data_IF_021382626694
#
_entry.id   IF_021382626694
#
_cell.length_a   1.000
_cell.length_b   1.000
_cell.length_c   1.000
_cell.angle_alpha   90.00
_cell.angle_beta   90.00
_cell.angle_gamma   90.00
#
_symmetry.space_group_name_H-M   'P 1'
#
loop_
_entity.id
_entity.type
_entity.pdbx_description
1 polymer ?
#
# COMPACT_ATOMS: atom_id res chain seq x y z
N UNK A 1 -31.01 2.07 -15.79
CA UNK A 1 -31.79 1.33 -14.45
C UNK A 1 -31.27 2.26 -13.30
N UNK A 2 -31.41 3.41 -12.94
CA UNK A 2 -31.48 3.93 -11.50
C UNK A 2 -31.62 2.86 -10.46
N UNK A 3 -30.76 2.60 -9.54
CA UNK A 3 -30.81 1.69 -8.19
C UNK A 3 -31.24 2.89 -7.09
N UNK A 4 -32.13 2.47 -6.47
CA UNK A 4 -32.76 3.60 -5.54
C UNK A 4 -32.41 2.76 -3.86
N UNK A 5 -31.66 3.68 -3.22
CA UNK A 5 -31.22 3.21 -2.09
C UNK A 5 -31.90 3.90 -0.93
N UNK A 6 -32.68 3.31 -0.17
CA UNK A 6 -33.63 3.70 0.70
C UNK A 6 -32.67 3.43 2.02
N UNK A 7 -32.52 4.22 2.85
CA UNK A 7 -31.94 3.46 4.33
C UNK A 7 -33.07 4.00 5.56
N UNK A 8 -33.68 3.27 5.56
CA UNK A 8 -34.79 3.20 6.61
C UNK A 8 -33.75 3.21 8.33
N UNK A 9 -34.23 4.30 9.47
CA UNK A 9 -33.83 4.38 10.49
C UNK A 9 -35.40 4.24 11.06
N UNK A 10 -35.48 3.00 11.35
CA UNK A 10 -36.35 2.67 12.70
C UNK A 10 -35.20 1.90 14.03
N UNK A 11 -36.38 2.43 14.82
CA UNK A 11 -35.78 2.62 16.20
C UNK A 11 -36.13 0.84 16.53
N UNK A 12 -35.19 0.79 18.55
CA UNK A 12 -34.35 -0.58 18.12
C UNK A 12 -35.06 -1.45 18.67
N UNK A 13 -35.04 -2.88 17.72
CA UNK A 13 -35.27 -4.15 18.26
C UNK A 13 -34.42 -5.07 17.62
N UNK A 14 -33.46 -5.73 18.06
CA UNK A 14 -32.56 -6.96 18.18
C UNK A 14 -31.59 -6.68 16.67
N UNK A 15 -30.72 -6.36 18.20
CA UNK A 15 -29.45 -6.74 18.02
C UNK A 15 -28.78 -7.80 17.26
N UNK A 16 -28.48 -7.97 15.92
CA UNK A 16 -28.05 -9.57 15.33
C UNK A 16 -28.25 -9.28 14.01
N UNK A 17 -29.31 -8.56 12.98
CA UNK A 17 -29.51 -8.64 11.68
C UNK A 17 -28.81 -7.64 10.60
N UNK A 18 -28.49 -6.34 11.31
CA UNK A 18 -28.82 -4.92 10.79
C UNK A 18 -28.09 -4.87 10.05
N UNK A 19 -26.50 -5.75 10.08
CA UNK A 19 -25.09 -4.98 9.65
C UNK A 19 -25.13 -5.64 8.18
N UNK A 20 -26.01 -6.71 7.68
CA UNK A 20 -25.83 -7.25 6.63
C UNK A 20 -26.90 -6.79 5.50
N UNK A 21 -27.85 -5.69 5.54
CA UNK A 21 -28.33 -5.46 4.72
C UNK A 21 -27.73 -3.86 4.28
N UNK A 22 -27.01 -3.67 4.67
CA UNK A 22 -26.26 -2.69 3.76
C UNK A 22 -25.00 -3.06 2.47
N UNK A 23 -24.55 -4.05 3.03
CA UNK A 23 -24.08 -4.72 2.33
C UNK A 23 -23.72 -5.44 0.67
N UNK A 24 -25.47 -5.43 0.44
CA UNK A 24 -25.83 -5.72 -1.24
C UNK A 24 -26.18 -4.76 -1.82
N UNK A 25 -25.42 -3.01 -0.85
CA UNK A 25 -26.34 -1.89 -1.94
C UNK A 25 -25.00 -1.43 -2.07
N UNK A 26 -23.59 -2.17 -1.71
CA UNK A 26 -22.43 -1.17 -2.09
C UNK A 26 -22.69 -1.58 -3.35
N UNK A 27 -21.66 -0.41 -4.11
CA UNK A 27 -21.67 -0.54 -5.70
C UNK A 27 -20.48 -1.97 -5.87
N UNK A 28 -20.58 -3.10 -6.41
CA UNK A 28 -20.21 -3.60 -7.16
C UNK A 28 -19.80 -3.49 -8.16
N UNK A 29 -19.00 -2.09 -8.28
CA UNK A 29 -18.05 -2.29 -9.58
C UNK A 29 -16.74 -2.71 -8.85
N UNK A 30 -15.99 -2.94 -10.30
CA UNK A 30 -14.60 -3.16 -10.01
C UNK A 30 -13.78 -2.42 -9.29
N UNK A 31 -13.98 -1.34 -8.92
CA UNK A 31 -12.74 -0.96 -8.39
C UNK A 31 -13.11 -0.26 -6.82
N UNK A 32 -14.17 -0.73 -6.32
CA UNK A 32 -14.99 0.05 -5.14
C UNK A 32 -15.13 -1.23 -4.04
N UNK A 33 -14.57 -2.11 -4.36
CA UNK A 33 -14.32 -3.68 -3.62
C UNK A 33 -13.55 -3.27 -2.20
N UNK A 34 -14.46 -3.45 -0.97
CA UNK A 34 -13.57 -2.89 0.21
C UNK A 34 -12.28 -3.77 0.51
N UNK A 35 -11.27 -2.88 0.46
CA UNK A 35 -9.84 -3.19 0.77
C UNK A 35 -10.10 -3.66 1.98
N UNK A 36 -9.62 -5.16 2.79
CA UNK A 36 -9.44 -5.51 3.75
C UNK A 36 -8.48 -4.76 4.71
N UNK A 37 -7.99 -4.10 4.47
CA UNK A 37 -7.18 -2.20 5.03
C UNK A 37 -8.02 -1.98 5.67
N UNK A 38 -6.80 -1.33 7.01
CA UNK A 38 -8.00 -0.70 7.71
C UNK A 38 -7.69 0.77 6.77
N UNK A 39 -8.88 1.29 7.16
CA UNK A 39 -9.09 3.14 6.35
C UNK A 39 -7.52 3.56 6.78
N UNK A 40 -6.68 3.65 6.11
CA UNK A 40 -5.24 4.64 6.62
C UNK A 40 -6.00 6.21 6.66
N UNK A 41 -5.16 7.40 7.32
CA UNK A 41 -5.70 8.37 7.14
C UNK A 41 -5.65 9.17 5.88
N UNK A 42 -6.54 9.63 5.17
CA UNK A 42 -6.75 10.28 4.02
C UNK A 42 -5.83 11.12 4.13
N UNK A 43 -4.58 11.34 2.90
CA UNK A 43 -4.34 12.81 2.54
C UNK A 43 -4.64 13.61 1.92
N UNK A 44 -5.10 14.81 2.23
CA UNK A 44 -6.30 15.64 1.16
C UNK A 44 -5.57 16.02 0.28
N UNK A 45 -4.22 15.86 -0.08
CA UNK A 45 -3.40 16.60 -1.01
C UNK A 45 -3.07 15.89 -2.53
N UNK A 46 -3.98 14.73 -2.14
CA UNK A 46 -3.52 13.99 -3.49
C UNK A 46 -4.64 13.88 -4.62
N UNK A 47 -5.81 14.38 -3.84
CA UNK A 47 -7.22 14.59 -4.69
C UNK A 47 -6.57 16.02 -5.62
N UNK A 48 -5.59 16.81 -5.24
CA UNK A 48 -5.46 18.25 -5.85
C UNK A 48 -4.59 18.15 -6.77
N UNK A 49 -3.40 16.64 -6.92
CA UNK A 49 -2.76 16.28 -8.35
C UNK A 49 -3.67 15.65 -9.15
N UNK A 50 -4.57 15.36 -9.44
CA UNK A 50 -5.60 14.75 -10.42
C UNK A 50 -5.50 15.52 -11.72
N UNK A 51 -5.42 15.17 -12.40
CA UNK A 51 -5.93 16.05 -14.07
C UNK A 51 -6.40 14.72 -15.08
N UNK A 52 -7.17 15.14 -14.85
CA UNK A 52 -8.26 14.48 -16.06
C UNK A 52 -8.13 14.23 -17.31
N UNK A 53 -7.37 15.16 -17.75
CA UNK A 53 -6.82 15.03 -19.07
C UNK A 53 -5.81 14.63 -19.42
N UNK A 54 -5.01 14.38 -18.34
CA UNK A 54 -3.75 13.34 -18.35
C UNK A 54 -4.49 12.14 -18.52
N UNK A 55 -5.54 12.04 -17.43
CA UNK A 55 -5.86 10.59 -17.49
C UNK A 55 -6.68 9.74 -18.51
N UNK A 56 -7.41 10.67 -19.07
CA UNK A 56 -8.16 10.48 -20.31
C UNK A 56 -8.03 9.28 -21.40
N UNK A 57 -7.04 9.63 -22.03
CA UNK A 57 -6.03 8.60 -22.70
C UNK A 57 -6.05 6.94 -22.39
N UNK A 58 -5.19 7.13 -21.20
CA UNK A 58 -4.69 6.23 -20.66
C UNK A 58 -6.32 5.13 -19.72
N UNK A 59 -7.18 5.84 -19.24
CA UNK A 59 -8.33 5.33 -18.75
C UNK A 59 -9.63 4.85 -19.79
N UNK A 60 -9.23 5.37 -20.93
CA UNK A 60 -10.35 4.98 -22.19
C UNK A 60 -9.62 4.07 -22.86
N UNK A 61 -8.11 3.99 -22.81
CA UNK A 61 -7.68 2.43 -23.16
C UNK A 61 -7.70 1.27 -22.22
N UNK A 62 -7.81 1.31 -21.29
CA UNK A 62 -8.21 0.51 -20.41
C UNK A 62 -9.39 0.39 -19.97
N UNK A 63 -10.76 0.87 -20.52
CA UNK A 63 -12.17 0.42 -20.92
C UNK A 63 -12.80 1.63 -19.17
N UNK A 64 -11.90 2.31 -18.60
CA UNK A 64 -12.25 2.66 -17.13
C UNK A 64 -12.80 3.35 -17.72
N UNK A 65 -14.41 4.01 -17.06
CA UNK A 65 -15.70 4.64 -17.41
C UNK A 65 -15.84 5.62 -16.29
N UNK A 66 -16.42 6.94 -15.90
CA UNK A 66 -16.48 8.14 -15.33
C UNK A 66 -17.00 7.27 -14.21
N UNK A 67 -17.89 6.11 -14.36
CA UNK A 67 -18.79 5.71 -13.01
C UNK A 67 -18.29 4.70 -12.48
N UNK A 68 -16.28 4.35 -12.76
CA UNK A 68 -16.01 3.66 -12.49
C UNK A 68 -15.57 4.41 -11.05
N UNK A 69 -14.76 5.36 -11.03
CA UNK A 69 -14.64 6.32 -9.76
C UNK A 69 -15.36 7.17 -9.22
N UNK A 70 -16.40 7.81 -10.53
CA UNK A 70 -17.70 8.69 -9.72
C UNK A 70 -18.83 7.77 -9.69
N UNK A 71 -19.57 7.93 -8.83
CA UNK A 71 -21.15 7.18 -8.61
C UNK A 71 -22.26 8.55 -8.70
N UNK A 72 -22.28 8.61 -10.04
CA UNK A 72 -23.81 8.99 -9.97
C UNK A 72 -24.62 8.66 -10.57
N UNK A 73 -24.40 6.97 -10.73
CA UNK A 73 -25.69 6.21 -10.85
C UNK A 73 -26.70 5.24 -9.90
N UNK A 74 -26.17 6.28 -8.42
CA UNK A 74 -26.22 5.80 -7.61
C UNK A 74 -27.26 6.94 -6.77
N UNK A 75 -28.89 6.59 -6.33
CA UNK A 75 -29.47 8.29 -6.12
C UNK A 75 -29.74 7.65 -4.18
N UNK A 76 -28.83 8.28 -3.99
CA UNK A 76 -28.98 8.63 -2.09
C UNK A 76 -30.64 8.60 -1.73
N UNK A 77 -31.03 7.64 -1.00
CA UNK A 77 -32.41 8.16 -0.75
C UNK A 77 -32.67 8.09 0.83
N UNK A 78 -32.54 9.35 0.89
CA UNK A 78 -32.26 9.90 3.26
C UNK A 78 -33.29 11.26 3.21
N UNK A 79 -34.06 10.56 4.70
CA UNK A 79 -34.57 11.46 5.01
C UNK A 79 -33.99 12.56 6.09
N UNK A 80 -32.56 12.34 5.71
CA UNK A 80 -31.69 13.63 6.71
C UNK A 80 -30.51 13.99 5.33
N UNK A 81 -30.68 15.42 5.28
CA UNK A 81 -30.10 16.27 4.06
C UNK A 81 -28.61 16.39 4.66
N UNK A 82 -28.25 16.50 5.68
CA UNK A 82 -27.07 16.10 5.98
C UNK A 82 -25.75 15.25 5.29
N UNK A 83 -26.61 13.57 5.91
CA UNK A 83 -26.62 12.87 5.42
C UNK A 83 -26.09 12.14 4.05
N UNK A 84 -27.16 12.82 3.29
CA UNK A 84 -27.13 12.94 1.39
C UNK A 84 -25.97 13.43 1.62
N UNK A 85 -25.40 14.97 1.65
CA UNK A 85 -24.36 15.25 1.48
C UNK A 85 -23.27 14.66 1.60
N UNK A 86 -22.96 13.96 2.49
CA UNK A 86 -22.06 13.57 2.81
C UNK A 86 -21.56 12.33 2.10
N UNK A 87 -22.53 11.47 2.23
CA UNK A 87 -22.79 10.03 0.66
C UNK A 87 -22.65 10.45 -0.59
N UNK A 88 -23.18 11.54 -0.92
CA UNK A 88 -22.63 12.74 -2.52
C UNK A 88 -21.25 12.65 -2.75
N UNK A 89 -21.23 13.33 -1.81
CA UNK A 89 -19.39 13.93 -1.57
C UNK A 89 -18.69 12.36 -1.68
N UNK A 90 -18.80 11.18 -0.90
CA UNK A 90 -18.29 10.36 -0.85
C UNK A 90 -18.06 9.53 -2.39
N UNK A 91 -19.50 9.63 -2.94
CA UNK A 91 -19.88 8.61 -4.39
C UNK A 91 -19.28 9.97 -5.37
N UNK A 92 -18.70 11.03 -5.10
CA UNK A 92 -18.14 12.49 -6.31
C UNK A 92 -16.82 12.04 -5.69
N UNK A 93 -16.38 11.25 -4.39
CA UNK A 93 -14.80 11.25 -3.91
C UNK A 93 -14.22 9.71 -3.75
N UNK A 94 -13.80 8.82 -4.78
CA UNK A 94 -13.84 7.36 -4.51
C UNK A 94 -12.67 7.41 -3.33
N UNK A 95 -11.96 8.45 -2.86
CA UNK A 95 -10.37 8.07 -2.29
C UNK A 95 -9.28 7.54 -3.20
N UNK A 96 -8.73 7.15 -2.35
CA UNK A 96 -7.59 6.55 -2.41
C UNK A 96 -7.60 4.72 -3.17
N UNK A 97 -8.69 4.25 -3.09
CA UNK A 97 -8.91 3.49 -3.44
C UNK A 97 -8.98 3.25 -5.58
N UNK A 98 -9.53 3.92 -5.64
CA UNK A 98 -9.62 4.42 -7.08
C UNK A 98 -8.26 4.67 -7.96
N UNK A 99 -7.21 5.24 -6.98
CA UNK A 99 -5.97 6.31 -7.19
C UNK A 99 -5.04 4.10 -7.27
N UNK A 100 -5.05 3.98 -6.07
CA UNK A 100 -4.08 2.38 -6.16
C UNK A 100 -5.01 1.58 -6.92
N UNK A 101 -6.02 1.54 -7.43
CA UNK A 101 -6.41 0.60 -8.30
C UNK A 101 -5.23 0.08 -9.38
N UNK A 102 -4.97 1.67 -9.95
CA UNK A 102 -3.83 1.39 -11.12
C UNK A 102 -2.41 1.87 -10.61
N UNK A 103 -2.12 2.29 -9.90
CA UNK A 103 -1.20 3.01 -9.26
C UNK A 103 -0.58 2.27 -8.31
N UNK A 104 -1.23 1.39 -7.05
CA UNK A 104 -0.69 0.87 -6.14
C UNK A 104 -0.66 -0.62 -6.34
N UNK A 105 0.36 -1.28 -5.55
CA UNK A 105 0.59 -2.88 -5.65
C UNK A 105 -0.84 -3.30 -5.60
N UNK A 106 -1.51 -4.23 -6.77
CA UNK A 106 -2.48 -4.70 -7.23
C UNK A 106 -2.25 -5.58 -8.67
N UNK A 107 -3.49 -6.23 -8.58
CA UNK A 107 -3.71 -7.07 -9.94
C UNK A 107 -3.76 -6.20 -11.20
N UNK A 108 -4.22 -5.13 -10.60
CA UNK A 108 -4.52 -4.13 -11.92
C UNK A 108 -3.53 -3.05 -12.40
N UNK A 109 -1.96 -3.61 -11.31
CA UNK A 109 -1.40 -2.00 -11.45
C UNK A 109 -0.79 -2.19 -12.93
N UNK A 110 -0.67 -0.62 -13.33
CA UNK A 110 -0.69 -0.39 -14.94
C UNK A 110 0.88 -0.10 -14.65
N UNK A 111 2.11 -0.58 -15.36
CA UNK A 111 3.23 -0.21 -15.17
C UNK A 111 3.66 1.17 -15.58
N UNK A 112 2.47 1.91 -16.35
CA UNK A 112 3.00 3.35 -17.49
C UNK A 112 2.63 4.02 -16.46
N UNK A 113 1.84 3.54 -15.41
CA UNK A 113 1.12 5.11 -14.38
C UNK A 113 2.08 5.47 -12.87
N UNK A 114 2.33 6.74 -12.81
CA UNK A 114 3.37 6.88 -11.25
C UNK A 114 2.69 6.24 -10.15
N UNK A 115 3.94 5.16 -9.80
CA UNK A 115 3.90 4.11 -8.29
C UNK A 115 5.12 4.83 -7.44
N UNK A 116 5.47 5.86 -7.76
CA UNK A 116 6.09 6.38 -6.08
C UNK A 116 5.01 7.54 -5.85
N UNK A 117 4.90 7.37 -4.27
CA UNK A 117 3.87 7.70 -3.11
C UNK A 117 4.17 9.55 -3.56
N UNK A 118 5.50 10.36 -3.34
CA UNK A 118 5.67 11.71 -3.49
C UNK A 118 4.74 12.09 -4.80
N UNK A 119 4.70 11.60 -5.42
CA UNK A 119 4.21 12.05 -6.83
C UNK A 119 2.42 12.81 -6.79
N UNK A 120 1.47 11.95 -5.85
CA UNK A 120 0.73 12.41 -5.36
C UNK A 120 0.25 12.83 -3.31
N UNK A 121 1.12 12.04 -2.81
CA UNK A 121 1.23 12.53 -1.63
C UNK A 121 2.32 12.95 -0.95
N UNK A 122 2.05 14.54 -0.79
CA UNK A 122 2.96 15.64 -0.07
C UNK A 122 3.04 15.26 1.35
N UNK A 123 2.32 15.08 2.38
CA UNK A 123 2.57 14.83 3.31
C UNK A 123 2.42 13.19 3.44
N UNK A 124 3.65 12.31 3.85
CA UNK A 124 4.01 10.90 3.92
C UNK A 124 3.59 10.67 5.35
N UNK A 125 3.81 12.10 6.21
CA UNK A 125 3.42 11.76 7.56
C UNK A 125 2.60 11.27 8.51
N UNK A 126 1.13 11.50 7.52
CA UNK A 126 -0.18 10.96 7.57
C UNK A 126 -0.36 9.68 7.15
N UNK A 127 0.39 9.02 6.17
CA UNK A 127 0.61 7.83 5.85
C UNK A 127 1.41 6.83 6.67
N UNK A 128 2.45 7.54 7.04
CA UNK A 128 3.43 6.53 8.74
C UNK A 128 2.28 5.33 9.38
N UNK A 129 2.60 4.21 9.47
CA UNK A 129 2.08 3.24 10.17
C UNK A 129 2.18 4.01 12.15
N UNK A 130 1.01 3.56 12.88
CA UNK A 130 1.59 3.81 14.05
C UNK A 130 2.30 3.15 14.88
N UNK A 131 2.98 1.91 14.59
CA UNK A 131 4.08 1.16 14.51
C UNK A 131 5.63 1.83 14.41
N UNK A 132 5.36 2.90 13.66
CA UNK A 132 6.72 3.80 13.12
C UNK A 132 7.11 4.70 14.04
N UNK A 133 6.93 4.63 15.09
CA UNK A 133 7.15 5.19 16.21
C UNK A 133 8.75 5.80 16.68
N UNK A 134 9.25 6.42 17.37
CA UNK A 134 10.66 6.56 17.77
C UNK A 134 11.85 5.41 18.52
N UNK A 135 11.23 4.51 18.41
CA UNK A 135 11.66 3.15 18.82
C UNK A 135 11.46 1.90 17.91
N UNK A 136 11.05 2.56 16.33
CA UNK A 136 10.98 1.21 15.40
C UNK A 136 12.40 1.21 14.57
N UNK A 137 13.23 1.94 14.70
CA UNK A 137 14.48 1.64 14.31
C UNK A 137 15.29 0.73 15.18
N UNK A 138 14.70 0.13 16.42
CA UNK A 138 15.12 -0.99 17.35
C UNK A 138 14.02 -2.11 17.00
N UNK A 139 13.29 -1.73 16.96
CA UNK A 139 12.18 -3.21 16.74
C UNK A 139 12.02 -3.97 15.30
N UNK A 140 12.52 -2.64 14.12
CA UNK A 140 12.12 -3.47 12.66
C UNK A 140 12.53 -4.08 12.29
N UNK A 141 13.51 -4.40 12.99
CA UNK A 141 14.64 -6.03 12.09
C UNK A 141 13.49 -7.05 12.52
N UNK A 142 13.37 -7.50 14.13
CA UNK A 142 12.09 -8.45 14.46
C UNK A 142 11.19 -8.44 13.77
N UNK A 143 10.07 -7.27 13.39
CA UNK A 143 8.94 -7.56 12.36
C UNK A 143 8.92 -7.87 11.33
N UNK A 144 10.06 -7.69 10.33
CA UNK A 144 10.38 -7.94 9.08
C UNK A 144 11.07 -9.20 9.04
N UNK A 145 11.44 -9.75 10.07
CA UNK A 145 11.87 -11.26 10.29
C UNK A 145 10.50 -12.35 10.73
N UNK A 146 9.53 -11.67 11.17
CA UNK A 146 8.18 -12.35 11.08
C UNK A 146 7.58 -12.44 9.77
N UNK A 147 7.24 -10.99 9.36
CA UNK A 147 6.89 -10.80 7.94
C UNK A 147 7.21 -9.47 7.60
N UNK A 148 7.95 -9.43 6.12
CA UNK A 148 8.50 -8.21 5.03
C UNK A 148 7.36 -7.94 4.89
N UNK A 149 6.23 -8.68 4.21
CA UNK A 149 5.29 -7.98 3.19
C UNK A 149 5.01 -7.07 3.28
N UNK A 150 4.17 -6.56 4.19
CA UNK A 150 3.39 -5.32 4.86
C UNK A 150 4.42 -3.84 5.04
N UNK A 151 5.72 -4.37 4.89
CA UNK A 151 6.40 -3.33 4.70
C UNK A 151 6.65 -2.71 3.14
N UNK A 152 6.69 -3.75 2.10
CA UNK A 152 6.88 -3.33 0.68
C UNK A 152 5.78 -3.55 0.25
N UNK A 153 4.95 -2.52 0.68
CA UNK A 153 4.00 -1.71 0.57
C UNK A 153 4.01 0.16 0.02
N UNK A 154 5.19 0.24 0.86
CA UNK A 154 5.77 1.63 1.27
C UNK A 154 7.64 1.76 1.13
N UNK A 155 7.79 1.14 0.85
CA UNK A 155 9.53 0.31 1.21
C UNK A 155 9.85 -0.60 -0.26
N UNK A 156 11.08 -0.63 -1.05
CA UNK A 156 11.57 -1.20 -2.04
C UNK A 156 12.83 -2.34 -1.30
N UNK A 157 12.88 -3.18 -1.67
CA UNK A 157 14.00 -3.96 -0.94
C UNK A 157 15.44 -2.95 -0.89
N UNK A 158 15.60 -2.23 -1.93
CA UNK A 158 16.48 -1.51 -1.92
C UNK A 158 16.66 -0.29 -1.02
N UNK A 159 15.79 0.33 -0.46
CA UNK A 159 15.97 0.74 0.93
C UNK A 159 16.23 -0.10 2.20
N UNK A 160 16.21 -1.48 2.31
CA UNK A 160 16.51 -2.45 3.16
C UNK A 160 18.30 -1.76 2.93
N UNK A 161 18.57 -2.57 1.74
CA UNK A 161 19.74 -2.74 1.57
C UNK A 161 20.46 -1.23 1.51
N UNK A 162 20.13 -0.13 1.43
CA UNK A 162 20.91 0.87 1.26
C UNK A 162 21.18 1.32 3.01
N UNK A 163 20.11 0.96 3.96
CA UNK A 163 20.38 1.48 5.51
C UNK A 163 21.39 0.36 6.06
N UNK A 164 21.04 -1.02 5.59
CA UNK A 164 21.86 -2.20 5.85
C UNK A 164 23.03 -3.00 5.27
N UNK A 165 23.79 -1.75 4.87
CA UNK A 165 25.20 -1.98 3.89
C UNK A 165 25.60 -0.84 4.33
N UNK A 166 25.12 0.53 4.73
CA UNK A 166 25.71 1.40 5.18
C UNK A 166 27.05 1.50 6.29
N UNK A 167 28.13 1.47 6.13
CA UNK A 167 29.10 1.44 7.24
C UNK A 167 29.51 3.15 8.15
N UNK A 168 28.74 3.71 7.84
CA UNK A 168 29.63 5.29 8.37
C UNK A 168 28.43 5.08 9.40
N UNK A 169 27.77 4.18 10.30
CA UNK A 169 27.28 4.12 11.32
C UNK A 169 27.80 2.81 11.90
N UNK A 170 27.51 2.92 13.13
CA UNK A 170 27.94 1.95 14.22
C UNK A 170 26.63 0.59 14.38
N UNK A 171 25.99 0.17 13.24
CA UNK A 171 24.83 -0.54 13.10
C UNK A 171 25.81 -1.83 12.54
N UNK A 172 26.30 -2.61 13.70
CA UNK A 172 26.52 -4.40 13.38
C UNK A 172 25.31 -4.91 13.45
N UNK A 173 24.62 -5.16 11.96
CA UNK A 173 23.21 -5.58 11.55
C UNK A 173 23.54 -6.55 10.90
N UNK A 174 24.34 -6.44 9.98
CA UNK A 174 23.87 -7.75 8.63
C UNK A 174 25.64 -8.59 8.95
N UNK A 175 26.34 -8.04 9.27
CA UNK A 175 27.61 -8.82 9.71
C UNK A 175 28.76 -8.34 10.70
N UNK A 176 29.05 -9.25 11.74
CA UNK A 176 29.89 -8.66 12.47
C UNK A 176 31.44 -7.93 11.89
N UNK A 177 31.84 -7.32 12.65
CA UNK A 177 32.94 -6.97 11.98
C UNK A 177 34.44 -7.70 12.06
N UNK A 178 34.38 -9.13 12.06
CA UNK A 178 35.00 -10.06 12.81
C UNK A 178 34.60 -11.02 11.01
N UNK A 179 33.40 -11.01 10.88
CA UNK A 179 32.87 -11.64 9.83
C UNK A 179 33.60 -12.54 8.55
N UNK A 180 34.42 -11.69 8.36
CA UNK A 180 35.41 -12.21 6.88
C UNK A 180 36.02 -13.83 8.16
N UNK A 181 36.22 -13.67 9.35
CA UNK A 181 37.20 -14.62 9.86
C UNK A 181 35.59 -16.29 10.37
N UNK A 182 34.71 -15.92 10.15
CA UNK A 182 33.50 -16.20 10.29
C UNK A 182 32.58 -17.04 9.03
N UNK A 183 32.92 -16.50 8.61
CA UNK A 183 31.82 -16.23 7.13
C UNK A 183 31.81 -17.80 6.34
N UNK A 184 32.72 -18.65 6.44
CA UNK A 184 33.19 -19.90 6.02
C UNK A 184 32.02 -21.05 6.86
N UNK A 185 31.88 -20.71 8.07
CA UNK A 185 30.52 -21.68 8.40
C UNK A 185 29.39 -21.34 8.35
N UNK A 186 29.02 -20.22 8.39
CA UNK A 186 27.96 -19.75 7.44
C UNK A 186 27.39 -19.53 6.07
N UNK A 187 28.36 -19.57 4.85
CA UNK A 187 28.82 -19.93 4.34
C UNK A 187 27.75 -21.67 3.45
N UNK A 188 29.01 -22.43 4.35
CA UNK A 188 28.51 -23.97 4.02
C UNK A 188 27.47 -24.13 4.52
N UNK A 189 26.73 -23.71 6.05
CA UNK A 189 25.79 -24.14 6.40
C UNK A 189 24.69 -23.99 5.44
N UNK A 190 24.39 -22.38 4.76
CA UNK A 190 23.72 -22.18 3.28
C UNK A 190 24.07 -20.77 2.59
N UNK A 191 24.67 -21.49 1.21
CA UNK A 191 25.43 -20.19 0.58
C UNK A 191 24.20 -19.70 -0.05
N UNK A 192 22.86 -19.99 -0.46
CA UNK A 192 22.26 -19.40 -1.19
C UNK A 192 21.28 -18.43 -0.03
N UNK A 193 21.24 -17.84 0.99
CA UNK A 193 21.01 -17.18 1.84
C UNK A 193 22.09 -15.52 1.50
N UNK A 194 23.26 -15.82 0.98
CA UNK A 194 24.07 -14.42 0.97
C UNK A 194 23.55 -14.12 -0.74
N UNK A 195 22.98 -14.81 -1.86
CA UNK A 195 22.33 -14.15 -2.79
C UNK A 195 20.91 -13.42 -2.80
N UNK A 196 20.69 -13.28 -1.31
CA UNK A 196 19.51 -12.13 -1.23
C UNK A 196 20.07 -10.72 -0.97
N UNK A 197 21.26 -10.71 -0.90
CA UNK A 197 22.13 -9.47 -1.03
C UNK A 197 23.04 -9.37 -1.68
N UNK A 198 24.09 -10.06 -2.02
CA UNK A 198 25.63 -10.17 -2.40
C UNK A 198 25.30 -11.28 -4.06
N UNK A 199 25.65 -10.76 -4.83
CA UNK A 199 26.23 -11.00 -6.17
C UNK A 199 27.21 -12.59 -6.04
N UNK A 200 27.05 -13.01 -7.20
CA UNK A 200 27.94 -14.38 -7.18
C UNK A 200 29.46 -13.68 -7.21
N UNK A 201 29.91 -12.94 -8.18
CA UNK A 201 31.06 -11.79 -7.71
C UNK A 201 31.75 -11.48 -6.52
N UNK A 202 30.48 -11.30 -5.80
CA UNK A 202 31.38 -10.64 -4.73
C UNK A 202 31.98 -12.10 -4.04
N UNK A 203 31.76 -13.07 -3.73
CA UNK A 203 32.75 -14.39 -3.65
C UNK A 203 33.76 -14.06 -3.76
N UNK A 204 33.76 -14.25 -5.28
CA UNK A 204 34.89 -14.68 -6.62
C UNK A 204 36.22 -13.47 -5.87
N UNK A 205 35.70 -12.47 -6.27
CA UNK A 205 36.56 -11.30 -5.65
C UNK A 205 37.72 -11.79 -4.64
N UNK A 206 37.38 -12.52 -3.34
CA UNK A 206 38.46 -12.69 -2.56
C UNK A 206 39.01 -14.53 -2.89
N UNK A 207 38.00 -14.99 -3.34
CA UNK A 207 38.04 -16.58 -3.19
C UNK A 207 39.00 -16.78 -4.61
N UNK A 208 39.34 -16.32 -5.88
CA UNK A 208 39.92 -15.91 -6.88
C UNK A 208 41.19 -15.99 -6.68
N UNK A 209 41.64 -15.36 -5.21
CA UNK A 209 43.35 -14.96 -5.19
C UNK A 209 43.77 -15.83 -3.85
N UNK A 210 43.25 -16.90 -3.20
CA UNK A 210 43.27 -17.43 -2.43
C UNK A 210 43.08 -17.46 -0.94
N UNK A 211 42.46 -15.95 -0.93
CA UNK A 211 42.80 -15.36 0.19
C UNK A 211 41.36 -16.13 1.11
N UNK A 212 41.62 -16.98 1.89
CA UNK A 212 41.02 -17.66 3.09
C UNK A 212 40.96 -16.70 4.02
#
# INVERSE_FOLDING_TARGET
MTRRLTVCLLAPLAAGFFVAACRQYLPSNRLLQKRASPAAPSTADARNKFDHARHTKALTKAQVTCADCHRFDALVDSGSEPLARELSAHAQYPGSGACHFCHGPSETRNPAAPDTCTSCHQNLAALRPADHDVAWERVHGRAAQVNSAPCETCHRQAECIDCHERRDTIQMRMHDRNFRSFHGIEATANPMRCSSCHREDFCIRCHERGQS
#
